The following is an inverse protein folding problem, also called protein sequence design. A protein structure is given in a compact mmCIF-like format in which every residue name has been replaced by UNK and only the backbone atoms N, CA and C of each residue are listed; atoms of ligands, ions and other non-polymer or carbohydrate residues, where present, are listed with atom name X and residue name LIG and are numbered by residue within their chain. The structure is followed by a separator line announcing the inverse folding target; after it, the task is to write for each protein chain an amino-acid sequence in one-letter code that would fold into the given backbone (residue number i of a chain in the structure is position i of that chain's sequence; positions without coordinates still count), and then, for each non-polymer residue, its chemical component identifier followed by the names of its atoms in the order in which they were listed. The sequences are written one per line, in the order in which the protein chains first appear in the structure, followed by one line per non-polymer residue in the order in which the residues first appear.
data_IF_273272907398
#
_entry.id   IF_273272907398
#
_cell.length_a   1.000
_cell.length_b   1.000
_cell.length_c   1.000
_cell.angle_alpha   90.00
_cell.angle_beta   90.00
_cell.angle_gamma   90.00
#
_symmetry.space_group_name_H-M   'P 1'
#
loop_
_entity.id
_entity.type
_entity.pdbx_description
1 polymer ?
#
# COMPACT_ATOMS: atom_id res chain seq x y z
N UNK A 1 -14.33 -29.99 -25.46
CA UNK A 1 -13.62 -28.24 -25.16
C UNK A 1 -12.01 -28.35 -25.19
N UNK A 2 -11.51 -27.95 -25.99
CA UNK A 2 -9.81 -27.48 -25.39
C UNK A 2 -9.65 -27.54 -23.87
N UNK A 3 -8.28 -27.91 -23.61
CA UNK A 3 -8.32 -27.95 -21.98
C UNK A 3 -7.65 -25.95 -21.66
N UNK A 4 -7.78 -25.58 -20.55
CA UNK A 4 -7.27 -24.46 -20.31
C UNK A 4 -6.05 -24.41 -20.47
N UNK A 5 -4.87 -23.47 -20.52
CA UNK A 5 -4.11 -23.37 -20.40
C UNK A 5 -3.53 -22.45 -20.02
N UNK A 6 -2.39 -22.71 -18.60
CA UNK A 6 -1.56 -22.08 -17.64
C UNK A 6 -0.20 -22.16 -18.18
N UNK A 7 0.49 -21.33 -17.55
CA UNK A 7 1.95 -20.63 -17.66
C UNK A 7 2.05 -20.45 -16.28
N UNK A 8 3.37 -20.92 -15.23
CA UNK A 8 3.54 -21.03 -14.32
C UNK A 8 5.22 -20.86 -14.22
N UNK A 9 5.44 -19.50 -13.23
CA UNK A 9 6.78 -19.11 -12.96
C UNK A 9 7.27 -19.36 -11.67
N UNK A 10 8.16 -20.09 -11.42
CA UNK A 10 8.65 -20.68 -10.14
C UNK A 10 10.24 -20.35 -10.06
N UNK A 11 10.73 -20.47 -8.50
CA UNK A 11 12.27 -20.06 -8.42
C UNK A 11 12.92 -21.42 -8.63
N UNK A 12 14.46 -21.55 -8.76
CA UNK A 12 15.22 -22.36 -8.58
C UNK A 12 14.84 -23.71 -7.94
N UNK A 13 14.45 -23.21 -6.95
CA UNK A 13 14.22 -24.18 -5.99
C UNK A 13 13.19 -25.51 -6.25
N UNK A 14 11.67 -24.52 -6.41
CA UNK A 14 10.81 -25.04 -6.81
C UNK A 14 10.89 -25.49 -8.19
N UNK A 15 11.61 -25.12 -8.86
CA UNK A 15 11.80 -26.02 -10.39
C UNK A 15 12.83 -26.96 -10.12
N UNK A 16 13.20 -27.65 -9.30
CA UNK A 16 14.32 -28.33 -9.12
C UNK A 16 15.68 -28.35 -9.69
N UNK A 17 16.13 -27.19 -9.52
CA UNK A 17 17.43 -26.50 -10.04
C UNK A 17 18.66 -26.89 -9.39
N UNK A 18 18.07 -25.69 -8.05
CA UNK A 18 18.76 -25.85 -6.87
C UNK A 18 18.25 -25.24 -5.66
N UNK A 19 19.06 -25.19 -4.39
CA UNK A 19 18.80 -24.15 -3.42
C UNK A 19 19.57 -22.72 -3.31
N UNK A 20 20.11 -22.16 -2.13
CA UNK A 20 20.36 -21.19 -2.20
C UNK A 20 21.06 -20.47 -3.42
N UNK A 21 22.42 -21.54 -3.54
CA UNK A 21 23.45 -21.85 -4.26
C UNK A 21 23.27 -21.29 -5.78
N UNK A 22 22.18 -21.44 -6.19
CA UNK A 22 21.34 -21.11 -7.78
C UNK A 22 20.49 -20.16 -7.75
N UNK A 23 20.65 -19.41 -6.62
CA UNK A 23 19.65 -18.06 -6.71
C UNK A 23 19.76 -17.36 -7.83
N UNK A 24 21.14 -17.45 -8.16
CA UNK A 24 21.80 -16.44 -9.89
C UNK A 24 21.33 -17.44 -11.17
N UNK A 25 20.77 -18.10 -11.04
CA UNK A 25 20.75 -18.88 -12.52
C UNK A 25 19.56 -17.51 -13.09
N UNK A 26 19.76 -17.64 -14.64
CA UNK A 26 19.16 -17.28 -15.64
C UNK A 26 17.72 -17.93 -16.01
N UNK A 27 16.98 -17.18 -16.56
CA UNK A 27 15.89 -17.54 -16.74
C UNK A 27 15.85 -19.11 -17.92
N UNK A 28 14.74 -20.18 -17.62
CA UNK A 28 14.78 -21.74 -18.25
C UNK A 28 13.56 -21.59 -18.40
N UNK A 29 12.75 -22.04 -19.58
CA UNK A 29 11.61 -22.58 -19.99
C UNK A 29 11.20 -23.77 -20.29
N UNK A 30 10.75 -24.71 -19.65
CA UNK A 30 10.37 -25.83 -19.98
C UNK A 30 9.25 -26.22 -20.35
N UNK A 31 8.65 -27.24 -21.56
CA UNK A 31 7.34 -27.54 -22.22
C UNK A 31 6.73 -28.40 -21.22
N UNK A 32 6.86 -28.34 -19.67
CA UNK A 32 6.26 -29.36 -18.95
C UNK A 32 5.54 -28.50 -17.44
N UNK A 33 5.10 -28.98 -16.34
CA UNK A 33 4.54 -28.80 -15.13
C UNK A 33 5.81 -29.04 -14.60
N UNK A 34 6.73 -28.33 -13.66
CA UNK A 34 7.34 -28.71 -12.67
C UNK A 34 7.11 -28.27 -11.14
N UNK A 35 7.84 -29.01 -10.39
CA UNK A 35 7.63 -29.05 -8.43
C UNK A 35 6.06 -28.96 -8.47
N UNK A 36 5.95 -27.86 -7.77
CA UNK A 36 4.37 -27.77 -7.31
C UNK A 36 3.19 -27.61 -8.59
N UNK A 37 3.54 -27.48 -10.01
CA UNK A 37 2.77 -27.22 -10.94
C UNK A 37 2.39 -28.96 -11.51
N UNK A 38 2.82 -29.75 -11.00
CA UNK A 38 2.25 -30.88 -11.06
C UNK A 38 0.97 -31.46 -10.35
N UNK A 39 1.04 -30.64 -8.37
CA UNK A 39 0.18 -30.98 -7.46
C UNK A 39 -1.04 -30.01 -8.24
N UNK A 40 -1.21 -28.87 -8.86
CA UNK A 40 -1.93 -28.12 -9.62
C UNK A 40 -2.60 -28.74 -10.77
N UNK A 41 -1.85 -29.41 -11.79
CA UNK A 41 -2.36 -30.10 -12.72
C UNK A 41 -3.31 -30.89 -12.07
N UNK A 42 -2.91 -32.11 -10.99
CA UNK A 42 -3.45 -33.02 -10.42
C UNK A 42 -4.95 -32.51 -10.14
N UNK A 43 -5.23 -31.26 -9.41
CA UNK A 43 -6.43 -30.48 -8.60
C UNK A 43 -7.01 -29.94 -9.95
N UNK A 44 -6.83 -30.21 -10.69
CA UNK A 44 -7.30 -29.24 -12.00
C UNK A 44 -8.08 -30.33 -13.18
N UNK A 45 -7.50 -31.55 -12.84
CA UNK A 45 -7.90 -32.80 -13.45
C UNK A 45 -7.86 -32.39 -15.14
N UNK A 46 -8.93 -32.64 -16.01
CA UNK A 46 -8.71 -32.51 -17.67
C UNK A 46 -9.25 -30.84 -17.88
N UNK A 47 -9.64 -29.72 -16.90
CA UNK A 47 -10.56 -28.32 -17.02
C UNK A 47 -8.79 -27.37 -17.72
N UNK A 48 -7.58 -27.81 -16.80
CA UNK A 48 -6.43 -27.18 -17.44
C UNK A 48 -5.55 -27.70 -16.96
N UNK A 49 -3.91 -27.35 -18.07
CA UNK A 49 -3.25 -27.91 -18.12
C UNK A 49 -2.08 -26.41 -17.82
N UNK A 50 -0.65 -27.11 -17.42
CA UNK A 50 0.86 -26.10 -17.70
C UNK A 50 0.98 -26.32 -19.01
N UNK A 51 0.96 -25.77 -19.97
CA UNK A 51 2.15 -25.78 -20.98
C UNK A 51 3.32 -25.56 -20.84
N UNK A 52 3.89 -24.48 -19.83
CA UNK A 52 5.14 -23.95 -19.93
C UNK A 52 5.02 -23.52 -18.32
N UNK A 53 6.43 -23.89 -18.08
CA UNK A 53 7.00 -23.51 -16.53
C UNK A 53 7.99 -22.77 -16.86
N UNK A 54 8.32 -21.53 -16.30
CA UNK A 54 9.34 -20.29 -16.70
C UNK A 54 9.96 -20.54 -15.12
N UNK A 55 11.01 -20.30 -15.15
CA UNK A 55 11.78 -20.58 -13.86
C UNK A 55 13.09 -19.51 -13.85
N UNK A 56 13.48 -19.29 -12.85
CA UNK A 56 14.96 -18.07 -12.61
C UNK A 56 15.21 -18.36 -11.08
N UNK A 57 16.17 -17.89 -10.65
CA UNK A 57 16.73 -17.48 -9.63
C UNK A 57 16.17 -16.23 -8.94
N UNK A 58 16.13 -16.59 -7.56
CA UNK A 58 15.15 -15.46 -7.17
C UNK A 58 16.02 -13.83 -6.91
N UNK A 59 17.79 -14.10 -6.86
CA UNK A 59 18.66 -13.18 -6.90
C UNK A 59 18.47 -12.17 -8.55
N UNK A 60 17.98 -13.38 -9.26
CA UNK A 60 18.54 -12.80 -10.65
C UNK A 60 17.56 -11.82 -11.14
N UNK A 61 16.08 -12.96 -11.01
CA UNK A 61 14.83 -11.74 -11.28
C UNK A 61 14.67 -10.37 -10.54
N UNK A 62 15.21 -10.66 -9.18
CA UNK A 62 14.88 -9.07 -8.23
C UNK A 62 15.98 -8.29 -8.93
N UNK A 63 17.07 -8.12 -9.39
CA UNK A 63 18.16 -7.46 -9.83
C UNK A 63 17.74 -6.76 -11.25
N UNK A 64 17.50 -5.46 -11.50
CA UNK A 64 16.57 -4.92 -12.39
C UNK A 64 17.00 -5.21 -13.74
N UNK A 65 18.83 -4.85 -13.68
CA UNK A 65 19.38 -5.36 -15.11
C UNK A 65 19.32 -6.69 -15.81
N UNK A 66 18.79 -7.46 -15.05
CA UNK A 66 19.09 -8.84 -15.02
C UNK A 66 17.22 -9.25 -15.90
N UNK A 67 16.44 -8.49 -14.72
CA UNK A 67 15.19 -8.95 -15.06
C UNK A 67 14.73 -7.98 -16.97
N UNK A 68 15.15 -6.79 -16.89
CA UNK A 68 15.77 -6.22 -18.41
C UNK A 68 15.75 -7.06 -18.96
N UNK A 69 16.87 -7.86 -18.95
CA UNK A 69 17.45 -8.64 -20.18
C UNK A 69 16.66 -10.02 -20.46
N UNK A 70 15.47 -10.32 -19.42
CA UNK A 70 14.85 -11.53 -19.80
C UNK A 70 13.07 -11.44 -19.98
N UNK A 71 12.52 -9.55 -19.40
CA UNK A 71 11.48 -9.48 -19.72
C UNK A 71 10.98 -10.15 -21.08
N UNK A 72 11.56 -9.36 -22.18
CA UNK A 72 10.44 -9.79 -23.65
C UNK A 72 10.66 -11.07 -23.64
N UNK A 73 11.28 -12.12 -23.33
CA UNK A 73 11.80 -13.55 -23.76
C UNK A 73 10.04 -13.96 -22.30
N UNK A 74 10.27 -13.21 -21.80
CA UNK A 74 9.25 -14.13 -20.46
C UNK A 74 7.95 -13.84 -20.86
N UNK A 75 7.61 -12.75 -21.84
CA UNK A 75 6.28 -12.04 -22.41
C UNK A 75 5.95 -13.25 -23.82
N UNK A 76 6.97 -13.50 -24.23
CA UNK A 76 7.00 -14.10 -25.78
C UNK A 76 6.41 -15.50 -25.21
N UNK A 77 7.29 -15.76 -24.46
CA UNK A 77 7.01 -17.53 -23.42
C UNK A 77 5.13 -17.60 -23.70
N UNK A 78 4.90 -16.63 -22.61
CA UNK A 78 3.49 -16.50 -22.19
C UNK A 78 2.56 -16.46 -23.63
N UNK A 79 3.03 -15.49 -24.38
CA UNK A 79 1.97 -15.54 -26.04
C UNK A 79 2.39 -16.40 -26.51
N UNK A 80 3.31 -16.75 -26.71
CA UNK A 80 3.42 -18.23 -28.10
C UNK A 80 2.69 -19.67 -27.62
N UNK A 81 2.62 -19.72 -25.65
CA UNK A 81 1.79 -20.80 -24.98
C UNK A 81 0.42 -20.43 -25.15
N UNK A 82 -0.37 -19.42 -26.08
CA UNK A 82 -1.58 -18.57 -25.73
C UNK A 82 -2.22 -19.28 -24.32
N UNK A 83 -1.83 -18.41 -23.55
CA UNK A 83 -1.83 -18.97 -21.82
C UNK A 83 -3.49 -18.06 -21.66
N UNK A 84 -4.43 -18.69 -20.96
CA UNK A 84 -5.64 -18.18 -20.21
C UNK A 84 -5.08 -17.47 -19.41
N UNK A 85 -4.40 -18.11 -18.93
CA UNK A 85 -4.15 -17.34 -16.82
C UNK A 85 -2.54 -18.05 -16.87
N UNK A 86 -1.86 -16.57 -16.32
CA UNK A 86 -0.87 -16.90 -15.33
C UNK A 86 -0.07 -17.62 -14.20
N UNK A 87 0.38 -18.03 -13.35
CA UNK A 87 0.53 -18.42 -12.66
C UNK A 87 2.10 -17.82 -12.01
N UNK A 88 2.43 -17.79 -10.57
CA UNK A 88 3.47 -17.90 -9.67
C UNK A 88 3.52 -18.60 -8.27
N UNK A 89 4.22 -19.13 -8.05
CA UNK A 89 4.65 -19.45 -6.44
C UNK A 89 3.82 -21.32 -6.38
N UNK A 90 3.29 -21.19 -5.24
CA UNK A 90 3.45 -20.46 -4.25
C UNK A 90 4.70 -20.19 -3.38
N UNK A 91 4.49 -18.70 -2.89
CA UNK A 91 6.08 -18.05 -2.30
C UNK A 91 6.03 -18.31 -0.75
N UNK A 92 4.77 -18.83 -0.02
CA UNK A 92 4.50 -18.90 1.31
C UNK A 92 5.28 -17.46 2.16
N UNK A 93 6.02 -17.19 3.05
CA UNK A 93 6.54 -16.72 3.33
C UNK A 93 8.24 -16.19 3.24
N UNK A 94 8.39 -16.39 1.78
CA UNK A 94 10.02 -15.87 1.65
C UNK A 94 9.90 -14.87 0.78
N UNK A 95 10.78 -14.36 1.30
CA UNK A 95 10.49 -13.04 0.46
C UNK A 95 11.02 -12.74 -0.61
N UNK A 96 12.72 -12.45 -1.63
CA UNK A 96 12.90 -13.01 -2.43
C UNK A 96 12.56 -13.24 -3.22
N UNK A 97 11.54 -14.51 -2.99
CA UNK A 97 10.81 -15.45 -4.30
C UNK A 97 9.34 -14.97 -4.30
N UNK A 98 8.85 -14.38 -2.92
CA UNK A 98 7.60 -13.59 -3.45
C UNK A 98 7.59 -11.93 -4.46
N UNK A 99 8.95 -11.67 -4.18
CA UNK A 99 9.15 -10.63 -5.13
C UNK A 99 9.11 -10.76 -6.35
N UNK A 100 9.97 -11.75 -6.33
CA UNK A 100 10.29 -12.53 -7.78
C UNK A 100 8.81 -12.60 -8.60
N UNK A 101 8.00 -13.18 -8.13
CA UNK A 101 6.58 -13.98 -8.11
C UNK A 101 5.46 -12.93 -8.87
N UNK A 102 5.37 -11.69 -7.60
CA UNK A 102 5.03 -10.48 -7.27
C UNK A 102 5.08 -9.60 -9.14
N UNK A 103 6.78 -9.66 -8.96
CA UNK A 103 7.09 -8.78 -10.81
C UNK A 103 6.88 -9.14 -11.87
N UNK A 104 7.25 -10.80 -11.80
CA UNK A 104 6.62 -11.48 -12.95
C UNK A 104 5.14 -11.64 -13.04
N UNK A 105 4.42 -11.86 -12.18
CA UNK A 105 2.88 -11.62 -12.59
C UNK A 105 2.49 -10.45 -13.20
N UNK A 106 3.21 -8.85 -12.87
CA UNK A 106 2.70 -7.59 -12.91
C UNK A 106 3.02 -7.41 -14.15
N UNK A 107 4.46 -7.84 -14.63
CA UNK A 107 5.04 -7.96 -16.19
C UNK A 107 3.86 -8.38 -16.86
N UNK A 108 3.51 -9.83 -16.66
CA UNK A 108 2.60 -10.08 -17.97
C UNK A 108 1.07 -9.88 -17.62
N UNK A 109 0.49 -9.56 -16.38
CA UNK A 109 -0.64 -8.63 -16.60
C UNK A 109 -0.68 -7.67 -17.08
N UNK A 110 0.73 -6.53 -17.07
CA UNK A 110 0.12 -5.42 -18.10
C UNK A 110 0.82 -5.53 -19.50
N UNK A 111 1.56 -6.81 -19.99
CA UNK A 111 1.89 -6.39 -21.50
C UNK A 111 1.00 -7.24 -21.99
N UNK A 112 0.45 -8.48 -21.35
CA UNK A 112 -0.73 -9.33 -22.41
C UNK A 112 -2.02 -8.89 -21.85
N UNK A 113 -2.65 -8.24 -21.08
CA UNK A 113 -3.86 -8.28 -20.46
C UNK A 113 -4.42 -9.69 -20.01
N UNK A 114 -3.72 -10.94 -19.45
CA UNK A 114 -3.83 -12.02 -19.26
C UNK A 114 -4.36 -11.66 -17.72
N UNK A 115 -5.14 -12.97 -17.47
CA UNK A 115 -5.20 -12.36 -15.82
C UNK A 115 -4.08 -13.35 -15.21
N UNK A 116 -3.88 -12.48 -13.56
CA UNK A 116 -2.62 -13.44 -13.34
C UNK A 116 -2.81 -13.56 -11.76
N UNK A 117 -2.21 -14.99 -10.69
CA UNK A 117 -2.51 -14.81 -9.86
C UNK A 117 -1.34 -15.47 -9.40
N UNK A 118 -0.70 -15.49 -7.66
CA UNK A 118 0.36 -15.54 -7.10
C UNK A 118 -0.02 -16.15 -5.97
N UNK A 119 0.83 -17.28 -5.22
CA UNK A 119 0.24 -17.52 -4.09
C UNK A 119 1.66 -17.17 -2.63
N UNK A 120 0.86 -16.35 -1.51
CA UNK A 120 1.69 -15.59 -0.52
C UNK A 120 1.00 -15.92 0.65
N UNK A 121 1.91 -15.87 1.89
CA UNK A 121 1.61 -15.52 3.47
C UNK A 121 1.33 -14.17 3.47
N UNK A 122 0.14 -13.91 4.44
CA UNK A 122 -0.14 -12.24 4.37
C UNK A 122 0.88 -11.73 5.09
N UNK A 123 2.42 -11.68 5.44
CA UNK A 123 3.16 -11.64 5.97
C UNK A 123 4.44 -11.09 5.19
N UNK A 124 4.47 -11.81 3.98
CA UNK A 124 5.21 -11.59 2.82
C UNK A 124 5.34 -10.86 2.63
N UNK A 125 6.56 -9.85 2.86
CA UNK A 125 7.00 -8.52 1.94
C UNK A 125 6.38 -8.31 0.71
N UNK A 126 6.34 -9.07 -0.23
CA UNK A 126 5.60 -8.40 -1.76
C UNK A 126 4.19 -8.38 -1.28
N UNK A 127 3.52 -8.78 -0.82
CA UNK A 127 1.88 -8.70 -0.30
C UNK A 127 1.92 -7.10 -0.61
N UNK A 128 2.74 -6.11 0.24
CA UNK A 128 2.18 -5.02 0.72
C UNK A 128 2.62 -4.55 -1.30
N UNK A 129 3.74 -4.77 -1.19
CA UNK A 129 4.33 -4.23 -2.76
C UNK A 129 3.42 -4.17 -4.08
N UNK A 130 2.63 -5.37 -4.17
CA UNK A 130 1.78 -6.00 -5.23
C UNK A 130 0.31 -6.00 -4.76
N UNK A 131 0.26 -5.55 -4.01
CA UNK A 131 -1.65 -5.27 -3.79
C UNK A 131 -2.15 -4.16 -4.68
N UNK A 132 -3.31 -5.10 -5.43
CA UNK A 132 -4.52 -4.35 -5.94
C UNK A 132 -3.40 -4.06 -7.49
N UNK A 133 -2.24 -4.95 -7.62
CA UNK A 133 -1.82 -4.95 -8.78
C UNK A 133 -1.74 -6.66 -9.42
N UNK A 134 -1.60 -7.59 -8.55
CA UNK A 134 -1.96 -8.94 -8.53
C UNK A 134 -2.54 -9.60 -7.68
N UNK A 135 -3.28 -10.72 -8.58
CA UNK A 135 -4.43 -11.56 -7.07
C UNK A 135 -3.46 -12.29 -6.39
N UNK A 136 -3.33 -12.33 -5.37
CA UNK A 136 -2.32 -12.87 -4.07
C UNK A 136 -3.96 -14.18 -3.80
N UNK A 137 -3.46 -15.44 -3.48
CA UNK A 137 -4.13 -16.47 -2.72
C UNK A 137 -3.64 -16.91 -1.56
N UNK A 138 -4.09 -16.80 -0.44
CA UNK A 138 -3.20 -16.87 0.74
C UNK A 138 -2.78 -18.54 0.81
N UNK A 139 -1.65 -18.29 1.25
CA UNK A 139 -0.77 -19.86 1.21
C UNK A 139 -0.52 -19.90 3.31
N UNK A 140 0.05 -20.99 3.03
CA UNK A 140 0.57 -21.33 5.02
C UNK A 140 1.99 -20.25 4.65
N UNK A 141 2.81 -20.46 5.94
CA UNK A 141 3.34 -19.38 6.11
C UNK A 141 4.86 -20.24 5.63
N UNK A 142 5.46 -21.52 5.74
CA UNK A 142 6.20 -22.01 4.97
C UNK A 142 5.89 -23.35 3.95
N UNK A 143 6.75 -24.03 3.37
CA UNK A 143 6.43 -24.84 2.19
C UNK A 143 6.36 -26.45 2.70
N UNK A 144 6.28 -26.79 4.57
CA UNK A 144 5.51 -27.83 4.32
C UNK A 144 3.74 -27.68 4.78
N UNK A 145 3.14 -26.86 4.43
CA UNK A 145 1.85 -26.47 4.13
C UNK A 145 1.16 -26.29 2.89
N UNK A 146 2.30 -26.70 1.56
CA UNK A 146 1.92 -26.54 0.24
C UNK A 146 0.86 -27.23 0.18
N UNK A 147 0.48 -28.65 0.46
CA UNK A 147 -0.82 -29.53 0.21
C UNK A 147 -1.89 -28.91 0.52
N UNK A 148 -2.18 -27.80 1.16
CA UNK A 148 -3.22 -26.66 1.80
C UNK A 148 -3.30 -25.62 1.05
N UNK A 149 -2.32 -25.02 0.57
CA UNK A 149 -1.80 -24.11 -0.14
C UNK A 149 -2.56 -24.17 -1.97
N UNK A 150 -2.30 -25.33 -2.17
CA UNK A 150 -2.14 -25.56 -3.47
C UNK A 150 -3.73 -25.66 -3.92
N UNK A 151 -4.41 -25.98 -3.35
CA UNK A 151 -5.91 -26.16 -3.77
C UNK A 151 -6.45 -24.64 -3.98
N UNK A 152 -6.37 -23.63 -3.14
CA UNK A 152 -6.63 -22.51 -3.05
C UNK A 152 -6.18 -21.73 -4.40
N UNK A 153 -4.73 -21.40 -4.50
CA UNK A 153 -3.94 -21.37 -5.67
C UNK A 153 -4.75 -21.78 -6.92
N UNK A 154 -5.21 -23.35 -6.98
CA UNK A 154 -5.87 -23.63 -8.18
C UNK A 154 -6.74 -23.34 -8.91
N UNK A 155 -7.87 -23.58 -7.43
CA UNK A 155 -9.45 -22.71 -7.38
C UNK A 155 -9.22 -21.41 -7.81
N UNK A 156 -8.47 -20.63 -7.53
CA UNK A 156 -8.37 -18.68 -8.39
C UNK A 156 -8.31 -19.24 -9.69
N UNK A 157 -7.09 -19.49 -9.90
CA UNK A 157 -6.54 -19.87 -11.27
C UNK A 157 -7.22 -19.98 -12.36
N UNK A 158 -7.77 -21.29 -12.08
CA UNK A 158 -9.48 -21.60 -12.87
C UNK A 158 -10.18 -21.10 -13.28
N UNK A 159 -10.90 -20.22 -11.71
CA UNK A 159 -11.47 -19.24 -12.16
C UNK A 159 -11.44 -17.82 -13.14
N UNK A 160 -10.32 -17.56 -12.90
CA UNK A 160 -9.78 -16.95 -13.67
C UNK A 160 -9.58 -16.84 -15.40
N UNK A 161 -9.11 -18.21 -15.65
CA UNK A 161 -8.83 -18.77 -16.69
C UNK A 161 -10.33 -19.01 -17.52
N UNK A 162 -11.65 -19.13 -16.92
CA UNK A 162 -12.70 -19.27 -17.23
C UNK A 162 -13.39 -17.85 -17.29
N UNK A 163 -12.73 -16.76 -16.77
CA UNK A 163 -13.36 -15.75 -16.66
C UNK A 163 -14.50 -14.95 -15.98
N UNK A 164 -14.53 -16.03 -14.68
CA UNK A 164 -15.59 -16.04 -13.95
C UNK A 164 -15.39 -15.12 -12.76
N UNK A 165 -16.58 -14.53 -12.19
CA UNK A 165 -16.15 -13.33 -11.37
C UNK A 165 -15.76 -13.68 -9.90
N UNK A 166 -14.59 -13.13 -9.76
CA UNK A 166 -14.25 -13.11 -7.86
C UNK A 166 -15.27 -12.60 -7.17
N UNK A 167 -15.25 -13.37 -6.10
CA UNK A 167 -16.50 -13.05 -5.04
C UNK A 167 -15.15 -12.57 -3.89
N UNK A 168 -15.81 -11.88 -2.77
CA UNK A 168 -15.46 -11.23 -2.02
C UNK A 168 -14.02 -12.28 -0.94
N UNK A 169 -12.78 -11.34 -1.17
CA UNK A 169 -11.85 -11.98 -0.94
C UNK A 169 -12.15 -13.19 0.19
N UNK A 170 -13.11 -12.96 1.15
CA UNK A 170 -13.09 -13.83 2.48
C UNK A 170 -13.57 -15.06 2.10
N UNK A 171 -14.64 -15.36 1.02
CA UNK A 171 -15.18 -16.47 0.28
C UNK A 171 -13.77 -16.75 -0.93
N UNK A 172 -13.31 -16.14 -1.70
CA UNK A 172 -12.80 -16.98 -2.43
C UNK A 172 -10.57 -16.73 -1.73
N UNK A 173 -10.70 -16.55 -0.98
CA UNK A 173 -9.64 -16.99 0.04
C UNK A 173 -8.46 -15.94 -0.67
N UNK A 174 -8.36 -15.11 -0.71
CA UNK A 174 -7.39 -14.24 -1.14
C UNK A 174 -7.46 -12.45 -0.34
N UNK A 175 -6.03 -12.06 -0.72
CA UNK A 175 -5.36 -11.31 0.17
C UNK A 175 -6.34 -10.02 -0.33
N UNK A 176 -6.87 -9.24 0.65
CA UNK A 176 -7.94 -8.14 0.27
C UNK A 176 -7.12 -7.28 -0.32
N UNK A 177 -7.37 -7.14 -2.01
CA UNK A 177 -6.66 -5.70 -2.63
C UNK A 177 -7.47 -4.31 -2.68
N UNK A 178 -7.96 -3.84 -1.36
CA UNK A 178 -8.64 -3.01 -1.73
C UNK A 178 -9.68 -2.34 -2.59
N UNK A 179 -9.25 -2.96 -3.83
CA UNK A 179 -10.48 -2.70 -4.75
C UNK A 179 -11.93 -3.39 -4.00
N UNK A 180 -12.91 -2.66 -4.66
CA UNK A 180 -14.67 -2.42 -4.24
C UNK A 180 -15.30 -2.05 -5.53
N UNK A 181 -15.93 -3.56 -5.87
CA UNK A 181 -16.82 -3.69 -7.02
C UNK A 181 -18.81 -3.20 -6.41
N UNK A 182 -19.30 -2.51 -7.52
CA UNK A 182 -20.47 -2.77 -7.05
C UNK A 182 -21.32 -4.02 -7.26
N UNK A 183 -22.43 -4.47 -6.68
CA UNK A 183 -23.25 -5.50 -6.41
C UNK A 183 -24.36 -5.30 -6.56
N UNK A 184 -25.21 -5.86 -7.17
CA UNK A 184 -27.22 -5.58 -6.77
C UNK A 184 -26.99 -6.62 -5.89
N UNK A 185 -27.21 -6.63 -4.25
CA UNK A 185 -27.65 -7.41 -3.29
C UNK A 185 -29.22 -7.58 -3.42
N UNK A 186 -30.17 -9.23 -3.69
CA UNK A 186 -30.99 -8.87 -3.19
C UNK A 186 -32.25 -8.14 -2.21
N UNK A 187 -31.49 -8.16 -0.84
CA UNK A 187 -32.24 -7.07 0.43
C UNK A 187 -31.30 -5.46 0.01
N UNK A 188 -32.29 -4.58 0.65
CA UNK A 188 -32.26 -3.18 0.66
C UNK A 188 -31.11 -3.20 1.76
N UNK A 189 -30.16 -2.17 1.49
CA UNK A 189 -29.13 -1.80 2.84
C UNK A 189 -29.90 -1.42 4.16
N UNK A 190 -31.33 -0.91 4.46
CA UNK A 190 -31.82 -0.78 5.53
C UNK A 190 -32.06 -2.29 6.12
N UNK A 191 -32.45 -3.35 5.39
CA UNK A 191 -32.64 -4.73 6.06
C UNK A 191 -30.93 -5.04 6.39
N UNK A 192 -30.38 -5.26 5.47
CA UNK A 192 -29.14 -6.10 5.77
C UNK A 192 -28.29 -5.39 6.83
N UNK A 193 -28.18 -3.93 7.35
CA UNK A 193 -27.48 -3.35 8.56
C UNK A 193 -28.11 -3.54 9.93
N UNK A 194 -29.54 -3.58 9.71
CA UNK A 194 -30.53 -3.75 10.87
C UNK A 194 -29.96 -5.38 11.35
N UNK A 195 -30.52 -5.86 9.99
CA UNK A 195 -30.19 -7.73 10.71
C UNK A 195 -28.90 -7.64 11.43
N UNK A 196 -27.73 -7.21 10.22
CA UNK A 196 -26.53 -7.78 10.90
C UNK A 196 -26.64 -7.21 12.45
N UNK A 197 -26.85 -5.89 13.07
CA UNK A 197 -27.19 -4.98 14.32
C UNK A 197 -28.22 -5.86 15.16
N UNK A 198 -29.07 -6.22 15.13
CA UNK A 198 -29.85 -7.79 15.76
C UNK A 198 -28.90 -8.82 15.99
N UNK A 199 -28.26 -9.45 14.82
CA UNK A 199 -27.24 -11.08 15.11
C UNK A 199 -26.52 -10.51 16.15
N UNK A 200 -25.91 -8.68 15.76
CA UNK A 200 -24.53 -8.35 17.24
C UNK A 200 -25.57 -8.18 18.67
N UNK A 201 -26.59 -7.45 18.15
CA UNK A 201 -27.48 -7.51 19.91
C UNK A 201 -27.71 -8.84 20.32
N UNK A 202 -27.75 -9.73 19.91
CA UNK A 202 -28.26 -11.28 20.01
C UNK A 202 -27.10 -12.14 20.35
N UNK A 203 -25.62 -11.23 20.19
CA UNK A 203 -24.58 -12.65 20.50
C UNK A 203 -24.55 -13.37 19.03
N UNK A 204 -24.90 -13.11 18.31
CA UNK A 204 -24.82 -14.05 17.14
C UNK A 204 -23.52 -13.89 16.34
N UNK A 205 -22.94 -14.38 15.24
CA UNK A 205 -22.26 -14.38 14.58
C UNK A 205 -22.18 -12.90 13.40
N UNK A 206 -21.94 -12.13 13.57
CA UNK A 206 -22.13 -10.95 12.40
C UNK A 206 -20.31 -10.49 11.29
N UNK A 207 -20.88 -10.55 10.36
CA UNK A 207 -19.68 -9.83 9.07
C UNK A 207 -20.03 -8.12 8.81
N UNK A 208 -19.60 -7.51 8.95
CA UNK A 208 -19.29 -6.45 8.43
C UNK A 208 -19.34 -6.00 7.29
N UNK A 209 -20.24 -5.53 6.22
CA UNK A 209 -19.98 -5.16 4.70
C UNK A 209 -19.15 -4.03 4.76
N UNK A 210 -18.54 -3.36 5.92
CA UNK A 210 -17.96 -2.32 5.25
C UNK A 210 -16.77 -2.52 6.95
N UNK A 211 -15.60 -2.85 6.42
CA UNK A 211 -14.82 -3.32 7.82
C UNK A 211 -14.32 -1.93 7.43
N UNK A 212 -13.59 -1.81 8.81
CA UNK A 212 -12.80 -0.71 9.64
C UNK A 212 -11.55 -0.56 8.99
N UNK A 213 -10.85 0.07 8.62
CA UNK A 213 -9.80 0.07 7.79
C UNK A 213 -8.67 -0.25 9.24
N UNK A 214 -7.87 -0.62 8.90
CA UNK A 214 -6.62 -1.10 9.73
C UNK A 214 -6.06 0.56 9.41
N UNK A 215 -6.11 1.16 10.47
CA UNK A 215 -5.09 2.45 10.38
C UNK A 215 -3.66 1.74 10.55
N UNK A 216 -3.31 2.22 9.41
CA UNK A 216 -1.51 2.28 9.71
C UNK A 216 -0.46 2.85 10.91
N UNK A 217 -0.06 2.53 11.79
CA UNK A 217 0.70 2.82 12.96
C UNK A 217 1.92 3.24 12.29
N UNK A 218 1.60 4.52 12.56
CA UNK A 218 3.29 5.17 12.37
C UNK A 218 3.92 5.30 13.88
N UNK A 219 5.59 4.46 13.91
CA UNK A 219 6.20 4.65 14.99
C UNK A 219 6.24 5.94 15.40
N UNK A 220 5.82 6.46 16.83
CA UNK A 220 6.72 7.80 17.13
C UNK A 220 8.04 7.80 16.86
N UNK A 221 7.79 9.65 17.12
CA UNK A 221 9.13 10.08 16.77
C UNK A 221 9.98 9.61 18.08
N UNK A 222 11.57 9.20 18.74
CA UNK A 222 12.23 9.23 19.35
C UNK A 222 11.71 10.75 20.23
N UNK A 223 11.96 10.42 21.84
CA UNK A 223 11.39 11.25 22.81
C UNK A 223 12.74 12.47 22.65
N UNK A 224 12.28 13.89 22.95
CA UNK A 224 13.39 14.50 22.98
C UNK A 224 14.30 14.24 24.47
N UNK A 225 15.51 13.84 24.48
CA UNK A 225 16.27 14.04 25.48
C UNK A 225 16.63 15.39 26.08
N UNK A 226 17.13 16.60 24.92
CA UNK A 226 17.56 17.74 26.01
C UNK A 226 16.71 19.24 24.79
N UNK A 227 15.62 19.34 24.92
CA UNK A 227 15.12 20.59 24.31
C UNK A 227 15.70 22.01 24.07
N UNK A 228 16.35 21.92 25.14
CA UNK A 228 17.14 23.57 24.95
C UNK A 228 18.25 23.84 24.11
N UNK A 229 18.73 22.60 23.36
CA UNK A 229 19.73 22.94 22.33
C UNK A 229 18.80 22.77 21.29
N UNK A 230 17.78 22.69 20.88
CA UNK A 230 17.64 22.18 19.60
C UNK A 230 16.68 23.83 18.93
N UNK A 231 16.78 23.85 17.55
CA UNK A 231 16.01 25.00 17.02
C UNK A 231 14.74 24.16 16.74
N UNK A 232 13.39 24.80 17.30
CA UNK A 232 12.13 24.32 16.67
C UNK A 232 11.43 25.04 15.46
N UNK A 233 10.18 24.15 14.60
CA UNK A 233 9.68 25.09 13.82
C UNK A 233 7.87 24.56 14.12
N UNK A 234 7.33 25.43 13.46
CA UNK A 234 6.05 24.94 13.54
C UNK A 234 5.53 24.39 12.47
N UNK A 235 4.79 23.40 12.50
CA UNK A 235 3.65 23.07 11.06
C UNK A 235 2.24 23.07 11.82
N UNK A 236 1.26 23.77 10.90
CA UNK A 236 -0.18 23.33 11.27
C UNK A 236 -1.19 22.85 10.17
N UNK A 237 -1.85 21.98 10.34
CA UNK A 237 -3.26 21.36 9.80
C UNK A 237 -4.06 21.77 10.05
N UNK A 238 -4.02 23.34 10.77
CA UNK A 238 -5.14 23.70 11.22
C UNK A 238 -5.88 25.73 9.56
N UNK A 239 -4.89 24.77 8.45
CA UNK A 239 -4.70 25.93 7.25
C UNK A 239 -4.80 27.24 7.70
N UNK A 240 -3.96 27.79 8.88
CA UNK A 240 -3.85 29.17 8.56
C UNK A 240 -3.01 29.86 7.48
N UNK A 241 -3.39 30.50 7.33
CA UNK A 241 -2.42 31.71 5.93
C UNK A 241 -2.73 33.35 6.22
N UNK A 242 -1.88 33.72 5.26
CA UNK A 242 -2.18 35.17 5.01
C UNK A 242 -3.86 35.85 4.74
N UNK A 243 -4.15 36.63 4.82
CA UNK A 243 -5.47 36.77 4.52
C UNK A 243 -5.45 37.39 2.94
N UNK A 244 -6.91 36.09 2.75
CA UNK A 244 -6.91 36.38 0.83
C UNK A 244 -6.45 34.75 0.81
N UNK A 245 -5.59 34.23 1.42
CA UNK A 245 -4.85 32.78 1.02
C UNK A 245 -3.95 32.66 -0.34
N UNK A 246 -2.60 33.71 -0.59
CA UNK A 246 -2.19 34.21 -1.84
C UNK A 246 -1.81 33.32 -1.99
N UNK A 247 -1.47 31.66 -1.48
CA UNK A 247 -0.85 30.53 -2.06
C UNK A 247 -1.71 29.77 -2.75
N UNK A 248 -3.31 29.80 -2.52
CA UNK A 248 -4.65 29.26 -3.26
C UNK A 248 -4.38 27.98 -2.22
N UNK A 249 -4.13 27.77 -0.95
CA UNK A 249 -3.84 26.20 -0.47
C UNK A 249 -5.54 25.99 -0.34
N UNK A 250 -5.95 24.89 -0.57
CA UNK A 250 -7.24 24.38 -0.87
C UNK A 250 -7.94 24.14 0.82
N UNK A 251 -8.93 24.32 1.17
CA UNK A 251 -9.81 24.31 2.19
C UNK A 251 -10.11 22.56 2.40
N UNK A 252 -9.83 21.93 1.90
CA UNK A 252 -10.30 20.24 1.58
C UNK A 252 -9.48 19.37 0.89
N UNK A 253 -8.83 18.57 0.92
CA UNK A 253 -7.58 17.59 0.29
C UNK A 253 -6.18 18.79 -0.46
N UNK A 254 -5.97 19.44 0.45
CA UNK A 254 -4.74 20.23 -0.07
C UNK A 254 -3.58 19.66 -0.57
N UNK A 255 -3.01 19.57 -1.74
CA UNK A 255 -1.99 18.98 -2.69
C UNK A 255 -1.07 20.08 -2.45
N UNK A 256 -0.83 21.13 -1.35
CA UNK A 256 0.63 21.90 -1.05
C UNK A 256 0.38 22.94 0.05
N UNK A 257 1.34 23.38 0.59
CA UNK A 257 1.58 24.39 1.79
C UNK A 257 2.42 25.51 1.51
N UNK A 258 2.15 26.14 2.16
CA UNK A 258 2.44 27.63 2.30
C UNK A 258 3.49 27.60 3.35
N UNK A 259 4.91 28.76 2.86
CA UNK A 259 5.78 28.99 4.31
C UNK A 259 5.70 30.41 4.52
N UNK A 260 5.50 30.49 5.78
CA UNK A 260 5.08 32.21 6.56
C UNK A 260 5.87 33.10 7.42
N UNK A 261 6.30 33.60 6.56
CA UNK A 261 7.31 34.56 7.95
C UNK A 261 7.17 34.79 9.20
N UNK A 262 7.00 34.92 10.54
CA UNK A 262 6.06 35.74 11.33
C UNK A 262 6.68 36.87 11.83
N UNK A 263 6.08 37.99 11.79
CA UNK A 263 5.74 39.24 12.56
C UNK A 263 4.68 39.09 13.81
N UNK A 264 5.76 39.08 14.40
CA UNK A 264 4.45 39.92 15.97
C UNK A 264 3.87 40.88 16.08
N UNK A 265 4.43 41.55 15.48
CA UNK A 265 3.03 42.85 15.39
C UNK A 265 1.95 42.74 14.25
N UNK A 266 1.62 42.07 13.36
CA UNK A 266 1.43 41.42 12.15
C UNK A 266 0.61 40.04 12.67
N UNK A 267 1.03 39.23 13.37
CA UNK A 267 0.92 37.84 13.25
C UNK A 267 -0.77 38.19 14.42
N UNK A 268 -1.97 38.22 13.85
CA UNK A 268 -3.09 38.88 14.19
C UNK A 268 -4.31 38.40 12.80
N UNK A 269 -5.55 38.94 13.61
CA UNK A 269 -6.48 38.64 12.82
C UNK A 269 -6.89 39.32 11.55
N UNK A 270 -6.14 40.59 11.61
CA UNK A 270 -5.95 41.57 10.79
C UNK A 270 -5.50 41.31 8.80
N UNK A 271 -4.63 40.21 9.04
CA UNK A 271 -3.40 40.11 8.20
C UNK A 271 -3.45 38.37 7.99
N UNK A 272 -3.93 37.43 9.25
CA UNK A 272 -4.33 36.41 8.87
C UNK A 272 -5.76 35.52 9.04
N UNK A 273 -6.17 34.01 8.39
CA UNK A 273 -7.02 33.18 9.02
C UNK A 273 -6.75 32.12 8.54
N UNK A 274 -7.60 31.31 8.82
CA UNK A 274 -7.72 30.27 8.67
C UNK A 274 -8.76 29.52 7.37
N UNK A 275 -8.36 29.06 6.51
CA UNK A 275 -9.15 28.22 5.50
C UNK A 275 -9.88 27.21 5.82
N UNK A 276 -9.63 26.24 7.07
CA UNK A 276 -9.59 25.21 6.90
C UNK A 276 -11.38 25.19 7.01
N UNK A 277 -11.58 23.78 6.35
CA UNK A 277 -12.97 23.42 6.22
C UNK A 277 -13.30 22.70 6.60
N UNK A 278 -12.72 22.07 7.98
CA UNK A 278 -13.12 21.04 8.99
C UNK A 278 -13.75 21.22 10.52
N UNK A 279 -13.39 22.50 10.77
CA UNK A 279 -13.65 22.92 12.02
C UNK A 279 -14.13 24.63 12.21
N UNK A 280 -14.92 24.80 13.14
CA UNK A 280 -15.22 26.01 13.49
C UNK A 280 -14.10 27.50 13.75
N UNK A 281 -13.73 28.04 13.00
CA UNK A 281 -12.58 28.87 12.30
C UNK A 281 -12.49 30.31 13.26
N UNK A 282 -13.94 30.81 13.76
CA UNK A 282 -14.18 31.95 14.64
C UNK A 282 -12.59 32.04 15.52
N UNK A 283 -12.10 31.08 16.64
CA UNK A 283 -11.90 30.93 17.39
C UNK A 283 -10.63 31.41 17.05
N UNK A 284 -9.87 31.05 16.31
CA UNK A 284 -8.87 30.86 15.27
C UNK A 284 -8.30 32.34 14.33
N UNK A 285 -9.37 32.76 13.76
CA UNK A 285 -9.26 33.67 12.97
C UNK A 285 -9.25 35.19 14.09
N UNK A 286 -9.74 34.72 15.60
CA UNK A 286 -9.29 36.00 16.19
C UNK A 286 -8.36 36.15 16.78
N UNK A 287 -7.70 34.73 16.88
CA UNK A 287 -6.18 34.89 17.76
C UNK A 287 -5.32 33.48 16.69
N UNK A 288 -4.64 34.15 15.84
CA UNK A 288 -3.94 32.67 15.11
C UNK A 288 -2.73 31.99 16.07
N UNK A 289 -2.27 32.75 17.40
CA UNK A 289 -1.47 31.89 18.31
C UNK A 289 -2.08 30.71 18.59
N UNK A 290 -3.87 30.39 18.55
CA UNK A 290 -4.24 29.23 18.83
C UNK A 290 -4.10 28.04 18.25
N UNK A 291 -3.55 28.68 16.64
CA UNK A 291 -2.87 27.30 15.98
C UNK A 291 -1.34 27.38 16.43
N UNK A 292 -0.62 28.48 16.07
CA UNK A 292 0.59 28.94 15.90
C UNK A 292 0.76 29.57 17.20
N UNK A 293 1.73 28.67 18.33
CA UNK A 293 1.25 29.93 19.54
C UNK A 293 3.05 30.19 19.75
N UNK A 294 3.48 31.18 18.80
CA UNK A 294 4.52 31.78 18.48
C UNK A 294 5.02 32.04 19.85
N UNK A 295 4.34 33.51 20.30
CA UNK A 295 4.81 33.57 21.61
C UNK A 295 5.14 32.77 23.15
N UNK A 296 4.48 32.06 23.16
CA UNK A 296 4.56 30.61 23.87
C UNK A 296 6.07 30.06 23.84
N UNK A 297 6.03 29.79 22.28
CA UNK A 297 7.47 29.50 22.28
C UNK A 297 8.53 30.27 22.67
N UNK A 298 8.32 31.72 22.30
CA UNK A 298 9.28 32.77 23.18
C UNK A 298 9.70 32.47 23.88
N UNK A 299 8.80 32.76 24.70
CA UNK A 299 8.65 32.46 26.17
C UNK A 299 9.85 31.25 26.78
N UNK A 300 9.38 29.81 26.05
CA UNK A 300 10.31 28.74 26.50
C UNK A 300 11.91 29.08 25.94
N UNK A 301 11.62 29.70 24.95
CA UNK A 301 13.47 29.88 24.18
C UNK A 301 13.60 31.10 25.81
N UNK A 302 13.40 32.29 26.16
CA UNK A 302 13.52 33.14 26.77
C UNK A 302 14.11 32.38 28.36
N UNK A 303 13.57 31.39 28.79
CA UNK A 303 13.50 30.71 30.18
C UNK A 303 14.16 29.52 29.98
N UNK A 304 15.06 29.16 28.42
CA UNK A 304 15.80 28.06 28.50
C UNK A 304 15.39 26.96 28.20
N UNK A 305 13.97 26.59 28.58
CA UNK A 305 13.68 25.40 28.05
C UNK A 305 13.78 24.77 27.26
N UNK A 306 14.01 25.43 25.79
CA UNK A 306 14.30 25.13 24.11
C UNK A 306 15.15 26.33 23.77
N UNK A 307 16.10 25.51 23.07
CA UNK A 307 17.33 26.48 22.36
C UNK A 307 17.01 27.49 21.06
N UNK A 308 15.93 27.14 20.47
CA UNK A 308 15.21 28.50 19.15
C UNK A 308 14.28 28.05 18.43
N UNK A 309 13.44 28.99 18.01
CA UNK A 309 12.34 28.62 17.28
C UNK A 309 12.80 29.34 16.00
N UNK A 310 12.51 28.85 14.93
CA UNK A 310 11.94 29.46 13.51
C UNK A 310 11.14 30.66 13.53
N UNK A 311 11.92 31.77 12.64
CA UNK A 311 10.98 32.73 12.87
C UNK A 311 10.22 32.69 11.41
N UNK A 312 9.31 31.13 11.04
CA UNK A 312 8.14 31.13 10.58
C UNK A 312 7.43 29.47 10.59
N UNK A 313 6.32 29.66 9.92
CA UNK A 313 5.64 28.20 10.25
C UNK A 313 4.97 27.98 8.81
N UNK A 314 5.65 26.78 8.77
CA UNK A 314 4.54 25.52 7.20
C UNK A 314 3.19 25.43 7.46
N UNK A 315 2.38 25.73 6.94
CA UNK A 315 0.91 25.47 6.77
C UNK A 315 0.21 24.65 5.85
N UNK A 316 -0.86 23.75 6.24
CA UNK A 316 -1.54 23.03 5.03
C UNK A 316 -3.18 23.00 5.62
N UNK A 317 -4.12 22.66 4.72
CA UNK A 317 -5.21 22.22 5.40
C UNK A 317 -5.57 20.55 5.29
N UNK A 318 -5.42 20.05 6.99
CA UNK A 318 -5.32 18.32 7.31
C UNK A 318 -6.61 17.99 6.51
N UNK A 319 -7.95 18.47 6.48
CA UNK A 319 -8.92 17.75 6.02
C UNK A 319 -8.85 16.74 4.50
N UNK A 320 -9.08 16.08 4.41
CA UNK A 320 -9.11 15.58 3.24
C UNK A 320 -8.37 15.01 2.78
N UNK A 321 -7.35 15.22 2.96
CA UNK A 321 -5.96 15.00 2.30
C UNK A 321 -5.64 13.79 2.35
N UNK A 322 -5.67 12.72 1.03
CA UNK A 322 -4.92 11.24 1.05
C UNK A 322 -3.75 10.84 1.64
N UNK A 323 -3.24 9.74 2.38
CA UNK A 323 -2.23 9.51 2.81
C UNK A 323 -0.82 9.79 2.07
N UNK A 324 -1.05 9.16 0.75
CA UNK A 324 0.10 9.53 -0.12
C UNK A 324 0.50 10.85 -0.30
N UNK A 325 -0.80 11.66 -0.61
CA UNK A 325 -0.30 13.46 -0.47
C UNK A 325 0.50 13.97 0.94
N UNK A 326 -0.20 13.31 1.74
CA UNK A 326 -0.08 13.87 3.50
C UNK A 326 1.31 13.57 3.49
N UNK A 327 1.95 12.06 3.11
CA UNK A 327 3.27 11.77 3.23
C UNK A 327 3.94 12.55 2.52
N UNK A 328 3.90 12.75 1.01
CA UNK A 328 5.03 13.66 0.01
C UNK A 328 4.79 15.30 1.26
N UNK A 329 3.92 15.91 1.18
CA UNK A 329 3.81 17.53 2.14
C UNK A 329 4.65 17.15 3.04
N UNK A 330 4.58 16.01 3.94
CA UNK A 330 5.00 16.15 5.15
C UNK A 330 6.74 15.83 4.90
N UNK A 331 7.38 15.11 3.99
CA UNK A 331 8.64 14.77 3.12
C UNK A 331 9.07 16.45 3.00
N UNK A 332 8.13 17.11 2.25
CA UNK A 332 8.84 17.85 1.29
C UNK A 332 8.97 19.36 2.54
N UNK A 333 8.21 19.56 3.89
CA UNK A 333 8.26 20.19 5.07
C UNK A 333 9.36 19.83 5.83
N UNK A 334 9.58 18.51 6.17
CA UNK A 334 10.72 18.06 6.83
C UNK A 334 12.08 18.33 6.28
N UNK A 335 11.80 18.08 4.75
CA UNK A 335 13.12 18.39 3.88
C UNK A 335 13.37 20.00 4.22
N UNK A 336 12.67 21.23 3.79
CA UNK A 336 12.68 22.69 4.39
C UNK A 336 13.38 22.47 5.34
N UNK A 337 12.78 22.15 6.45
CA UNK A 337 13.13 22.23 7.88
C UNK A 337 14.56 21.94 8.71
N UNK A 338 15.11 20.62 7.62
CA UNK A 338 16.06 20.35 7.98
C UNK A 338 17.59 21.09 7.27
N UNK A 339 17.06 21.82 6.03
CA UNK A 339 17.48 22.63 5.63
C UNK A 339 18.17 24.34 6.36
N UNK A 340 17.29 24.08 7.15
CA UNK A 340 16.81 25.39 7.94
C UNK A 340 17.65 25.00 9.78
N UNK A 341 17.91 23.95 9.82
CA UNK A 341 18.59 23.75 10.61
C UNK A 341 17.44 23.26 11.98
N UNK A 342 16.61 23.27 11.34
CA UNK A 342 15.73 22.72 12.55
C UNK A 342 15.70 21.38 12.97
N UNK A 343 15.41 20.77 14.32
CA UNK A 343 15.51 19.48 14.49
C UNK A 343 14.12 18.72 15.13
N UNK A 344 13.29 19.69 15.44
CA UNK A 344 11.85 19.00 16.16
C UNK A 344 10.95 20.43 15.55
N UNK A 345 9.39 19.74 15.32
CA UNK A 345 8.70 20.71 15.10
C UNK A 345 7.42 20.58 16.46
N UNK A 346 7.02 21.71 16.54
CA UNK A 346 5.38 21.49 17.33
C UNK A 346 4.50 21.65 16.10
N UNK A 347 3.97 20.26 15.94
CA UNK A 347 3.03 20.38 15.06
C UNK A 347 1.50 20.54 15.60
N UNK A 348 0.62 21.20 15.17
CA UNK A 348 -0.70 21.79 15.62
C UNK A 348 -2.03 21.03 14.38
N UNK A 349 -3.10 21.35 15.47
CA UNK A 349 -4.26 20.65 14.61
C UNK A 349 -5.66 21.46 15.38
N UNK A 350 -6.26 20.73 14.69
CA UNK A 350 -8.07 21.60 14.80
C UNK A 350 -8.34 21.50 16.24
#
# INVERSE_FOLDING_TARGET
MSKLKAVLYLNQFYAGRGGEDMAHSGLEIDNEAKGPGIGLQGIWKDEMEIVKTISAGDNFINLDENYELVRDEIVAAVRDAEADVFLAGPAFNAGRYGVACGRVCELVATELGIPVVTGMFPSNPAVEMFLGKVLIAESTETAGGMRKSLPQLAHLALKLAKGEALAPAKVDQYIETGIRINEVDEHSAAYRVVSMLLDKLNDKPYVTEVPLRKEKQVAAAPAIQDASKLKFGFVTTGGLVPKGNPDKIKMYAADSYGSYEIDVDTFNKKYYESIHGGYDTTAVNEDPQRLVPYTAAKDLEKRGIIGSVAPYFLSTSGIGTNVGMSQQLGAAMAEQFIADGVQAVFLTST
#
